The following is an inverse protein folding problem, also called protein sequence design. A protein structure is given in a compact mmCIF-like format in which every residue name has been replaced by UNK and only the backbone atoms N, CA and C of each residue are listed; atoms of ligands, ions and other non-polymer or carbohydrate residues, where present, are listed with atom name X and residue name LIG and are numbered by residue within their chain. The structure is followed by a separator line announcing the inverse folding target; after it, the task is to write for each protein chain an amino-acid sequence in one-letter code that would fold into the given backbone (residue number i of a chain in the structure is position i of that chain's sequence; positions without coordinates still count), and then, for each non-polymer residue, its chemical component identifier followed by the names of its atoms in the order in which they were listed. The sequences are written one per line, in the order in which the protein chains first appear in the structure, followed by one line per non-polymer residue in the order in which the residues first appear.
data_IF_823273313196
#
_entry.id   IF_823273313196
#
_cell.length_a   1.000
_cell.length_b   1.000
_cell.length_c   1.000
_cell.angle_alpha   90.00
_cell.angle_beta   90.00
_cell.angle_gamma   90.00
#
_symmetry.space_group_name_H-M   'P 1'
#
loop_
_entity.id
_entity.type
_entity.pdbx_description
1 polymer ?
#
# COMPACT_ATOMS: atom_id res chain seq x y z
N UNK A 1 25.39 4.61 -1.38
CA UNK A 1 25.11 2.91 -0.82
C UNK A 1 24.84 2.75 0.63
N UNK A 2 25.03 2.65 1.85
CA UNK A 2 25.21 2.70 3.22
C UNK A 2 23.52 2.97 3.57
N UNK A 3 23.29 4.52 3.24
CA UNK A 3 22.01 5.34 3.42
C UNK A 3 21.04 4.75 3.00
N UNK A 4 20.97 4.20 1.65
CA UNK A 4 19.97 3.66 0.55
C UNK A 4 19.49 2.12 1.54
N UNK A 5 21.07 1.25 1.85
CA UNK A 5 20.31 0.10 2.05
C UNK A 5 19.94 0.06 3.61
N UNK A 6 20.00 0.89 4.46
CA UNK A 6 19.56 1.36 5.58
C UNK A 6 18.03 1.79 5.40
N UNK A 7 17.62 2.81 4.54
CA UNK A 7 16.19 3.71 4.57
C UNK A 7 15.82 2.19 3.94
N UNK A 8 15.67 1.16 2.75
CA UNK A 8 15.28 -0.37 2.67
C UNK A 8 15.07 -1.29 3.89
N UNK A 9 15.54 -1.05 4.67
CA UNK A 9 15.84 -2.33 5.93
C UNK A 9 14.73 -1.50 6.63
N UNK A 10 14.46 -0.50 6.72
CA UNK A 10 13.86 0.18 7.62
C UNK A 10 12.25 0.39 7.14
N UNK A 11 12.36 0.27 5.67
CA UNK A 11 11.18 0.46 4.97
C UNK A 11 10.38 -1.05 4.93
N UNK A 12 11.40 -1.87 4.98
CA UNK A 12 11.25 -3.21 4.79
C UNK A 12 9.83 -3.85 6.22
N UNK A 13 11.24 -3.32 7.38
CA UNK A 13 10.69 -3.69 8.56
C UNK A 13 9.03 -3.13 8.94
N UNK A 14 9.21 -1.60 8.72
CA UNK A 14 7.94 -1.26 8.47
C UNK A 14 6.29 -1.68 7.78
N UNK A 15 6.56 -2.21 6.68
CA UNK A 15 6.09 -2.41 5.49
C UNK A 15 5.21 -4.08 6.44
N UNK A 16 6.65 -4.63 7.20
CA UNK A 16 6.03 -6.20 7.64
C UNK A 16 5.16 -5.83 8.99
N UNK A 17 5.57 -5.04 9.61
CA UNK A 17 4.18 -4.78 10.89
C UNK A 17 3.32 -4.75 10.06
N UNK A 18 3.21 -3.76 9.46
CA UNK A 18 1.89 -3.03 8.16
C UNK A 18 1.03 -4.25 7.94
N UNK A 19 2.17 -5.13 7.42
CA UNK A 19 0.95 -6.06 6.60
C UNK A 19 0.37 -7.43 8.02
N UNK A 20 1.40 -7.09 8.60
CA UNK A 20 1.16 -8.62 9.62
C UNK A 20 -0.41 -7.96 10.33
N UNK A 21 -0.17 -6.43 10.73
CA UNK A 21 -1.63 -6.18 11.29
C UNK A 21 -2.85 -6.11 10.75
N UNK A 22 -2.87 -5.90 9.64
CA UNK A 22 -3.98 -5.65 8.81
C UNK A 22 -4.53 -6.80 8.51
N UNK A 23 -3.50 -7.87 8.38
CA UNK A 23 -4.34 -9.12 7.95
C UNK A 23 -5.04 -9.66 9.39
N UNK A 24 -4.08 -10.06 10.64
CA UNK A 24 -4.86 -10.26 12.07
C UNK A 24 -5.90 -9.36 12.23
N UNK A 25 -6.31 -8.27 11.61
CA UNK A 25 -7.23 -7.56 11.97
C UNK A 25 -8.48 -7.81 11.03
N UNK A 26 -8.44 -8.28 9.84
CA UNK A 26 -9.33 -8.85 8.25
C UNK A 26 -9.56 -10.37 8.93
N UNK A 27 -8.62 -10.79 9.79
CA UNK A 27 -9.12 -12.33 10.40
C UNK A 27 -10.21 -12.29 11.69
N UNK A 28 -10.01 -10.91 12.00
CA UNK A 28 -11.20 -10.71 13.01
C UNK A 28 -10.20 -10.49 14.46
N UNK A 29 -8.92 -11.20 14.31
CA UNK A 29 -8.07 -11.18 15.39
C UNK A 29 -7.46 -9.68 16.10
N UNK A 30 -7.26 -9.61 17.41
CA UNK A 30 -6.33 -8.17 17.71
C UNK A 30 -4.99 -8.01 16.62
N UNK A 31 -4.70 -6.86 16.87
CA UNK A 31 -2.93 -6.93 16.03
C UNK A 31 -1.88 -7.87 16.59
N UNK A 32 -1.22 -8.24 16.02
CA UNK A 32 0.17 -9.11 16.28
C UNK A 32 -0.59 -10.84 17.26
N UNK A 33 -2.27 -10.81 17.24
CA UNK A 33 -2.54 -12.10 17.66
C UNK A 33 -2.57 -13.07 16.61
N UNK A 34 -1.39 -13.94 17.18
CA UNK A 34 -0.93 -15.26 16.39
C UNK A 34 -1.38 -15.70 15.44
N UNK A 35 -1.05 -14.89 14.15
CA UNK A 35 -0.47 -15.70 13.30
C UNK A 35 0.37 -17.28 13.43
N UNK A 36 0.42 -17.91 12.79
CA UNK A 36 1.08 -19.04 12.72
C UNK A 36 2.66 -18.52 12.46
N UNK A 37 3.14 -19.24 13.04
CA UNK A 37 4.66 -19.26 13.22
C UNK A 37 5.39 -18.81 11.65
N UNK A 38 4.95 -19.97 10.43
CA UNK A 38 4.91 -20.04 9.49
C UNK A 38 4.47 -18.92 8.67
N UNK A 39 3.08 -18.82 8.63
CA UNK A 39 2.48 -17.94 8.07
C UNK A 39 3.46 -16.18 8.48
N UNK A 40 3.79 -16.32 9.34
CA UNK A 40 4.29 -14.79 9.21
C UNK A 40 6.11 -15.01 9.23
N UNK A 41 6.97 -16.06 8.56
CA UNK A 41 7.64 -16.32 7.82
C UNK A 41 7.23 -16.26 6.22
N UNK A 42 5.97 -16.76 5.98
CA UNK A 42 5.27 -16.64 4.23
C UNK A 42 5.69 -14.72 4.47
N UNK A 43 4.53 -14.34 5.19
CA UNK A 43 4.63 -12.95 4.84
C UNK A 43 5.95 -11.92 4.39
N UNK A 44 7.25 -12.38 5.90
CA UNK A 44 8.21 -11.95 5.77
C UNK A 44 8.95 -12.18 4.38
N UNK A 45 9.20 -13.48 4.31
CA UNK A 45 10.05 -13.83 2.90
C UNK A 45 8.88 -12.77 1.84
N UNK A 46 7.67 -13.03 1.19
CA UNK A 46 6.83 -11.85 0.39
C UNK A 46 7.46 -10.49 0.63
N UNK A 47 7.33 -10.20 1.54
CA UNK A 47 7.67 -8.81 2.07
C UNK A 47 9.01 -8.33 1.39
N UNK A 48 10.16 -9.28 1.75
CA UNK A 48 11.41 -9.12 1.23
C UNK A 48 11.26 -9.27 0.19
N UNK A 49 10.81 -10.18 -0.76
CA UNK A 49 11.17 -10.63 -2.04
C UNK A 49 10.24 -9.18 -3.08
N UNK A 50 9.47 -8.71 -2.31
CA UNK A 50 9.02 -7.30 -2.81
C UNK A 50 9.77 -6.59 -2.84
N UNK A 51 10.32 -6.21 -1.68
CA UNK A 51 11.38 -5.17 -1.05
C UNK A 51 12.99 -5.46 -2.69
N UNK A 52 13.49 -6.08 -2.58
CA UNK A 52 14.34 -6.87 -2.94
C UNK A 52 14.79 -6.90 -4.27
N UNK A 53 13.59 -7.76 -4.86
CA UNK A 53 13.40 -7.48 -6.29
C UNK A 53 12.80 -6.54 -7.02
N UNK A 54 11.93 -5.71 -5.97
CA UNK A 54 11.42 -4.64 -6.79
C UNK A 54 12.49 -3.45 -6.61
N UNK A 55 13.87 -3.46 -6.04
CA UNK A 55 14.58 -2.66 -6.06
C UNK A 55 15.59 -2.52 -6.89
N UNK A 56 15.60 -3.95 -7.03
CA UNK A 56 17.04 -4.02 -8.16
C UNK A 56 17.27 -3.49 -9.41
N UNK A 57 16.35 -2.86 -9.92
CA UNK A 57 15.96 -2.52 -11.62
C UNK A 57 15.93 -0.95 -11.31
N UNK A 58 14.98 -0.62 -10.07
CA UNK A 58 15.08 0.94 -10.22
C UNK A 58 15.80 1.62 -9.22
N UNK A 59 16.23 1.22 -8.34
CA UNK A 59 18.01 1.83 -8.01
C UNK A 59 18.82 2.19 -9.30
N UNK A 60 19.33 1.28 -9.80
CA UNK A 60 20.25 1.53 -10.99
C UNK A 60 19.29 2.30 -12.08
N UNK A 61 18.16 2.42 -12.25
CA UNK A 61 17.21 3.32 -13.40
C UNK A 61 16.90 5.07 -12.37
N UNK A 62 16.94 4.70 -11.08
CA UNK A 62 17.15 5.79 -10.25
C UNK A 62 18.40 6.59 -10.20
N UNK A 63 19.33 5.69 -10.37
CA UNK A 63 21.23 6.77 -10.29
C UNK A 63 21.21 7.38 -11.96
N UNK A 64 20.33 6.57 -12.56
CA UNK A 64 20.51 7.57 -14.19
C UNK A 64 19.14 8.57 -13.97
N UNK A 65 18.03 8.21 -13.53
CA UNK A 65 17.13 9.41 -14.06
C UNK A 65 17.47 10.71 -12.93
N UNK A 66 18.12 10.27 -12.19
CA UNK A 66 18.55 12.01 -11.02
C UNK A 66 19.71 12.51 -11.60
N UNK A 67 20.29 12.03 -12.82
CA UNK A 67 21.22 13.10 -14.11
C UNK A 67 20.42 13.37 -14.92
N UNK A 68 18.87 13.09 -15.41
CA UNK A 68 18.85 13.74 -16.95
C UNK A 68 16.75 14.15 -16.64
N UNK A 69 16.34 14.98 -16.32
CA UNK A 69 15.77 15.87 -16.58
C UNK A 69 14.33 15.46 -16.84
N UNK A 70 14.14 14.19 -15.96
CA UNK A 70 12.44 13.33 -15.86
C UNK A 70 12.08 13.21 -14.48
N UNK A 71 11.58 14.40 -13.86
CA UNK A 71 10.90 13.80 -12.57
C UNK A 71 9.04 15.05 -12.39
N UNK A 72 9.72 16.40 -13.06
CA UNK A 72 8.21 17.33 -12.95
C UNK A 72 7.28 16.78 -13.27
N UNK A 73 7.10 15.93 -14.62
CA UNK A 73 6.12 15.64 -15.15
C UNK A 73 5.33 14.47 -14.66
N UNK A 74 6.16 13.41 -14.22
CA UNK A 74 5.28 12.45 -13.39
C UNK A 74 5.12 12.75 -12.15
N UNK A 75 5.96 13.37 -11.46
CA UNK A 75 6.02 14.24 -10.07
C UNK A 75 4.18 15.04 -10.05
N UNK A 76 4.20 15.71 -10.96
CA UNK A 76 2.76 16.25 -11.57
C UNK A 76 1.74 15.57 -11.98
N UNK A 77 1.99 14.35 -12.26
CA UNK A 77 0.84 13.34 -12.65
C UNK A 77 0.67 12.53 -11.40
N UNK A 78 1.86 12.12 -10.41
CA UNK A 78 0.92 11.47 -9.45
C UNK A 78 0.73 12.34 -8.64
N UNK A 79 0.85 13.58 -8.38
CA UNK A 79 0.29 14.51 -7.68
C UNK A 79 -1.27 14.69 -7.81
N UNK A 80 -1.24 14.86 -8.95
CA UNK A 80 -2.99 15.26 -9.68
C UNK A 80 -3.62 13.86 -9.10
N UNK A 81 -3.24 12.75 -9.77
CA UNK A 81 -4.14 11.31 -9.80
C UNK A 81 -4.47 11.53 -8.23
N UNK A 82 -3.21 11.32 -7.20
CA UNK A 82 -3.29 11.13 -5.46
C UNK A 82 -4.10 12.07 -5.13
N UNK A 83 -4.32 13.30 -5.32
CA UNK A 83 -5.38 14.55 -4.83
C UNK A 83 -6.71 14.16 -5.50
N UNK A 84 -7.17 13.63 -6.52
CA UNK A 84 -8.10 13.56 -7.33
C UNK A 84 -8.60 12.27 -6.79
N UNK A 85 -7.91 10.96 -6.62
CA UNK A 85 -8.13 9.56 -5.69
C UNK A 85 -8.79 10.22 -4.16
N UNK A 86 -7.89 10.67 -3.43
CA UNK A 86 -8.34 11.57 -1.83
C UNK A 86 -9.95 12.16 -2.04
N UNK A 87 -9.64 13.31 -3.12
CA UNK A 87 -11.31 13.47 -3.09
C UNK A 87 -12.83 12.39 -3.75
N UNK A 88 -12.13 11.64 -4.53
CA UNK A 88 -13.17 10.80 -5.10
C UNK A 88 -13.08 9.68 -3.63
N UNK A 89 -12.32 9.30 -2.70
CA UNK A 89 -12.02 8.60 -1.76
C UNK A 89 -13.49 8.83 -0.78
N UNK A 90 -13.31 10.46 -0.20
CA UNK A 90 -13.84 11.54 0.27
C UNK A 90 -15.73 11.79 -0.13
N UNK A 91 -15.70 11.36 -1.29
CA UNK A 91 -17.21 11.24 -1.33
C UNK A 91 -17.52 9.87 -2.07
N UNK A 92 -17.14 8.95 -1.93
CA UNK A 92 -17.11 7.75 -2.07
C UNK A 92 -17.62 7.16 -0.77
N UNK A 93 -17.31 7.63 0.35
CA UNK A 93 -17.37 6.80 1.76
C UNK A 93 -19.16 7.42 2.37
N UNK A 94 -19.10 8.77 2.43
CA UNK A 94 -20.63 8.93 2.46
C UNK A 94 -21.80 8.17 1.83
N UNK A 95 -21.70 8.04 0.56
CA UNK A 95 -22.42 7.18 -0.58
C UNK A 95 -22.73 5.85 0.22
N UNK A 96 -21.22 4.85 0.42
CA UNK A 96 -21.64 3.74 0.76
C UNK A 96 -22.16 3.74 2.21
N UNK A 97 -21.93 4.75 2.76
CA UNK A 97 -22.50 4.64 4.30
C UNK A 97 -23.69 4.86 3.88
N UNK A 98 -24.49 5.51 3.23
CA UNK A 98 -25.80 5.72 2.73
C UNK A 98 -26.78 4.10 2.63
N UNK A 99 -25.85 3.57 1.61
CA UNK A 99 -26.19 2.39 1.47
C UNK A 99 -26.53 1.33 1.88
N UNK A 100 -25.09 1.73 2.93
CA UNK A 100 -25.12 0.37 4.65
C UNK A 100 -26.33 0.18 5.31
N UNK A 101 -26.80 1.90 5.34
CA UNK A 101 -28.34 2.27 6.06
C UNK A 101 -29.38 1.64 5.62
N UNK A 102 -29.25 1.94 4.42
CA UNK A 102 -30.65 1.37 3.66
C UNK A 102 -30.82 -0.07 4.06
N UNK A 103 -29.13 -0.87 4.20
CA UNK A 103 -29.55 -2.45 4.35
C UNK A 103 -29.26 -2.41 5.61
N UNK A 104 -30.23 -1.86 6.42
CA UNK A 104 -30.25 -2.41 8.06
C UNK A 104 -28.94 -2.18 8.52
N UNK A 105 -28.05 -2.12 8.10
CA UNK A 105 -26.35 -1.87 8.76
C UNK A 105 -26.11 -0.88 9.36
N UNK A 106 -26.41 -1.31 11.19
CA UNK A 106 -25.99 -0.31 11.76
C UNK A 106 -24.22 0.02 12.59
N UNK A 107 -23.45 -1.31 12.49
CA UNK A 107 -22.27 -0.96 12.70
C UNK A 107 -21.09 -1.77 11.65
N UNK A 108 -20.75 -1.61 11.42
CA UNK A 108 -19.97 -2.12 10.58
C UNK A 108 -18.43 -2.57 11.45
N UNK A 109 -18.55 -4.43 11.09
CA UNK A 109 -16.90 -4.55 11.84
C UNK A 109 -15.56 -4.23 11.30
N UNK A 110 -14.51 -4.18 12.36
CA UNK A 110 -13.44 -3.72 11.65
C UNK A 110 -12.76 -4.47 11.21
N UNK A 111 -13.04 -6.37 10.66
CA UNK A 111 -12.36 -6.73 9.86
C UNK A 111 -13.04 -6.31 8.83
N UNK A 112 -14.46 -6.23 8.35
CA UNK A 112 -14.71 -5.44 6.68
C UNK A 112 -13.99 -3.92 6.07
N UNK A 113 -13.66 -3.31 7.71
CA UNK A 113 -13.31 -1.83 7.15
C UNK A 113 -11.33 -1.98 6.67
N UNK A 114 -10.94 -3.48 7.52
CA UNK A 114 -9.74 -3.31 7.07
C UNK A 114 -9.26 -3.50 5.68
N UNK A 115 -10.36 -4.91 5.47
CA UNK A 115 -10.45 -5.95 4.20
C UNK A 115 -10.44 -5.04 2.87
N UNK A 116 -11.68 -3.62 3.05
CA UNK A 116 -11.90 -3.08 1.72
C UNK A 116 -10.83 -2.01 1.83
N UNK A 117 -10.46 -1.50 2.78
CA UNK A 117 -9.09 -0.60 3.31
C UNK A 117 -7.93 -0.86 2.72
N UNK A 118 -7.34 -2.56 2.63
CA UNK A 118 -6.75 -3.28 2.02
C UNK A 118 -7.11 -3.25 0.80
N UNK A 119 -7.89 -3.34 -0.41
CA UNK A 119 -8.23 -3.70 -1.24
C UNK A 119 -8.29 -2.32 -1.94
N UNK A 120 -8.31 -1.23 -1.73
CA UNK A 120 -8.67 -0.22 -2.09
C UNK A 120 -6.60 0.32 -2.41
N UNK A 121 -5.82 0.15 -1.18
CA UNK A 121 -4.59 -0.01 -0.76
C UNK A 121 -3.92 -0.75 -2.56
N UNK A 122 -4.10 -1.83 -2.67
CA UNK A 122 -3.86 -2.62 -3.76
C UNK A 122 -4.20 -1.69 -5.22
N UNK A 123 -4.94 -1.41 -5.08
CA UNK A 123 -5.68 -0.62 -6.04
C UNK A 123 -5.08 0.71 -6.59
N UNK A 124 -4.51 1.41 -5.68
CA UNK A 124 -3.96 2.25 -5.60
C UNK A 124 -2.54 2.18 -5.88
N UNK A 125 -2.12 1.07 -5.55
CA UNK A 125 -0.58 0.86 -5.61
C UNK A 125 -0.60 0.64 -7.49
N UNK A 126 -1.28 -0.08 -7.82
CA UNK A 126 -1.55 -0.61 -9.00
C UNK A 126 -1.41 0.54 -10.10
N UNK A 127 -2.24 1.24 -9.65
CA UNK A 127 -2.77 2.67 -10.74
C UNK A 127 -1.65 3.52 -11.14
N UNK A 128 -0.86 4.08 -9.97
CA UNK A 128 0.59 4.38 -9.59
C UNK A 128 1.10 3.89 -10.50
N UNK A 129 1.82 2.84 -10.31
CA UNK A 129 2.67 1.91 -11.29
C UNK A 129 2.36 1.57 -12.80
N UNK A 130 1.11 1.86 -12.59
CA UNK A 130 0.50 2.06 -14.37
C UNK A 130 0.79 3.54 -15.19
N UNK A 131 0.79 4.64 -13.86
CA UNK A 131 0.90 5.78 -14.49
C UNK A 131 2.33 6.00 -15.08
N UNK A 132 2.96 5.51 -13.77
CA UNK A 132 4.66 5.63 -13.64
C UNK A 132 4.97 4.73 -15.25
N UNK A 133 4.40 3.82 -15.62
CA UNK A 133 4.86 3.08 -16.73
C UNK A 133 4.35 3.99 -17.68
N UNK A 134 3.45 4.52 -18.04
CA UNK A 134 2.97 5.20 -19.31
C UNK A 134 3.78 6.64 -19.76
N UNK A 135 4.51 7.40 -18.87
CA UNK A 135 5.68 8.02 -18.90
C UNK A 135 6.73 8.24 -18.64
#
# INVERSE_FOLDING_TARGET
MKRYSIHRIISTILLMVYVVSVLSIMKGKKPFETNNFLEFILIGVIVVSITVFGSKDTIKKQFKEDKVEKDERYLKNRNIFSYYFIIFLGLSIPLVLVFASFSGMEQLSLSIIATIFFIIAIIYMVAIEVIKRRF
#
